data_IF_560371176362
#
_entry.id   IF_560371176362
#
_cell.length_a   1.000
_cell.length_b   1.000
_cell.length_c   1.000
_cell.angle_alpha   90.00
_cell.angle_beta   90.00
_cell.angle_gamma   90.00
#
_symmetry.space_group_name_H-M   'P 1'
#
loop_
_entity.id
_entity.type
_entity.pdbx_description
1 polymer ?
#
# COMPACT_ATOMS: atom_id res chain seq x y z
N UNK A 1 8.74 -50.45 -30.70
CA UNK A 1 8.00 -50.99 -29.72
C UNK A 1 8.44 -51.40 -28.36
N UNK A 2 8.21 -50.53 -26.93
CA UNK A 2 7.99 -51.32 -25.95
C UNK A 2 7.89 -50.35 -24.84
N UNK A 3 6.19 -50.04 -24.59
CA UNK A 3 5.81 -49.76 -22.93
C UNK A 3 5.86 -48.50 -22.26
N UNK A 4 5.20 -47.84 -22.83
CA UNK A 4 4.20 -47.66 -21.71
C UNK A 4 3.65 -48.61 -20.82
N UNK A 5 3.90 -47.40 -19.27
CA UNK A 5 3.21 -47.65 -18.06
C UNK A 5 3.70 -46.60 -17.25
N UNK A 6 2.38 -45.30 -17.37
CA UNK A 6 1.67 -45.02 -16.21
C UNK A 6 1.97 -45.95 -15.05
N UNK A 7 2.23 -45.13 -14.39
CA UNK A 7 2.00 -45.05 -12.61
C UNK A 7 1.48 -43.93 -12.21
N UNK A 8 0.00 -43.64 -12.45
CA UNK A 8 -0.75 -42.55 -11.22
C UNK A 8 -0.44 -43.30 -10.22
N UNK A 9 0.34 -42.58 -8.84
CA UNK A 9 -0.04 -42.27 -7.73
C UNK A 9 -0.40 -41.17 -7.46
N UNK A 10 -1.35 -40.95 -6.52
CA UNK A 10 -2.09 -40.01 -5.79
C UNK A 10 -1.45 -40.40 -4.68
N UNK A 11 -0.86 -39.24 -4.32
CA UNK A 11 -1.00 -38.84 -2.64
C UNK A 11 -1.08 -37.27 -2.58
N UNK A 12 -2.38 -37.33 -1.91
CA UNK A 12 -2.56 -35.97 -1.51
C UNK A 12 -1.98 -35.34 -0.47
N UNK A 13 -1.47 -34.21 -0.71
CA UNK A 13 -0.79 -33.44 0.42
C UNK A 13 -2.02 -32.10 0.09
N UNK A 14 -3.01 -32.17 0.89
CA UNK A 14 -3.83 -31.24 1.45
C UNK A 14 -2.96 -30.91 3.00
N UNK A 15 -2.42 -29.87 2.86
CA UNK A 15 -2.46 -29.53 4.02
C UNK A 15 -1.06 -28.27 4.15
N UNK A 16 -1.56 -27.18 4.04
CA UNK A 16 -2.36 -26.08 4.69
C UNK A 16 -1.29 -25.48 5.63
N UNK A 17 -0.85 -24.04 4.94
CA UNK A 17 -0.33 -22.82 5.47
C UNK A 17 0.22 -21.92 4.33
N UNK A 18 -0.29 -21.10 4.26
CA UNK A 18 0.22 -19.80 3.69
C UNK A 18 -0.20 -18.77 2.55
N UNK A 19 -1.26 -18.66 2.81
CA UNK A 19 -2.32 -17.46 2.37
C UNK A 19 -2.29 -16.81 3.37
N UNK A 20 -1.48 -16.11 3.76
CA UNK A 20 -1.29 -14.90 4.29
C UNK A 20 -2.47 -13.93 3.49
N UNK A 21 -3.67 -14.18 4.04
CA UNK A 21 -4.79 -12.99 3.66
C UNK A 21 -4.87 -12.22 4.77
N UNK A 22 -5.22 -11.37 4.99
CA UNK A 22 -4.41 -9.93 5.57
C UNK A 22 -5.30 -10.53 7.10
N UNK A 23 -4.22 -9.90 8.05
CA UNK A 23 -4.57 -9.86 9.18
C UNK A 23 -5.19 -8.39 9.62
N UNK A 24 -6.44 -9.00 9.67
CA UNK A 24 -7.51 -8.32 10.16
C UNK A 24 -7.99 -7.64 11.31
N UNK A 25 -6.24 -6.89 11.50
CA UNK A 25 -6.04 -5.97 12.84
C UNK A 25 -6.46 -5.23 13.13
N UNK A 26 -7.18 -4.45 13.70
CA UNK A 26 -7.68 -3.64 14.50
C UNK A 26 -8.80 -2.32 13.68
N UNK A 27 -10.38 -3.17 14.21
CA UNK A 27 -11.31 -1.86 14.58
C UNK A 27 -10.82 -0.44 15.02
N UNK A 28 -10.33 0.48 14.36
CA UNK A 28 -10.10 1.50 14.54
C UNK A 28 -9.27 2.56 13.42
N UNK A 29 -9.92 2.45 12.80
CA UNK A 29 -9.55 2.56 11.09
C UNK A 29 -8.92 4.01 11.29
N UNK A 30 -7.66 4.36 10.08
CA UNK A 30 -7.42 5.66 10.28
C UNK A 30 -8.54 6.31 9.41
N UNK A 31 -8.96 7.65 9.75
CA UNK A 31 -9.70 8.31 9.00
C UNK A 31 -8.96 9.29 7.64
N UNK A 32 -9.61 9.00 7.18
CA UNK A 32 -9.07 9.39 5.34
C UNK A 32 -9.95 10.18 4.85
N UNK A 33 -11.20 10.93 5.81
CA UNK A 33 -11.67 11.57 5.52
C UNK A 33 -11.00 13.03 4.75
N UNK A 34 -9.81 13.38 5.76
CA UNK A 34 -9.26 14.66 5.16
C UNK A 34 -8.16 14.30 4.38
N UNK A 35 -7.99 12.79 3.74
CA UNK A 35 -6.43 12.92 2.64
C UNK A 35 -7.81 13.19 0.85
N UNK A 36 -8.97 12.87 1.33
CA UNK A 36 -9.73 12.98 -0.14
C UNK A 36 -10.06 14.19 -0.49
N UNK A 37 -9.67 15.12 0.32
CA UNK A 37 -9.23 16.91 -0.37
C UNK A 37 -7.80 16.89 -1.54
N UNK A 38 -6.93 16.16 -1.08
CA UNK A 38 -5.58 16.31 -1.91
C UNK A 38 -5.57 15.11 -2.84
N UNK A 39 -6.54 13.74 -2.51
CA UNK A 39 -6.15 12.39 -3.07
C UNK A 39 -7.27 12.02 -4.02
N UNK A 40 -7.02 10.96 -5.00
CA UNK A 40 -7.94 10.26 -4.96
C UNK A 40 -7.44 8.71 -5.58
N UNK A 41 -8.49 7.43 -5.34
CA UNK A 41 -8.05 6.49 -5.73
C UNK A 41 -7.69 5.96 -7.45
N UNK A 42 -8.21 6.97 -8.02
CA UNK A 42 -7.79 6.91 -9.75
C UNK A 42 -6.97 7.76 -10.09
N UNK A 43 -7.49 9.28 -9.71
CA UNK A 43 -7.06 10.32 -10.32
C UNK A 43 -6.11 11.00 -9.95
N UNK A 44 -5.09 11.76 -10.27
CA UNK A 44 -4.04 12.45 -9.83
C UNK A 44 -4.83 13.70 -9.38
N UNK A 45 -4.33 14.78 -8.05
CA UNK A 45 -5.16 15.84 -7.86
C UNK A 45 -4.13 16.90 -7.33
N UNK A 46 -4.22 17.48 -6.19
CA UNK A 46 -3.11 17.82 -5.29
C UNK A 46 -2.20 17.20 -5.05
N UNK A 47 -2.46 16.03 -4.68
CA UNK A 47 -1.59 14.82 -4.19
C UNK A 47 -1.93 13.49 -5.11
N UNK A 48 -0.92 12.68 -5.07
CA UNK A 48 -0.83 11.52 -5.83
C UNK A 48 -1.97 10.62 -5.86
N UNK A 49 -2.79 9.71 -7.14
CA UNK A 49 -3.68 8.85 -6.79
C UNK A 49 -2.85 7.52 -5.75
N UNK A 50 -3.81 7.16 -4.98
CA UNK A 50 -3.74 6.37 -4.57
C UNK A 50 -3.25 4.81 -4.87
N UNK A 51 -3.90 4.77 -6.69
CA UNK A 51 -3.17 3.45 -7.02
C UNK A 51 -1.77 3.66 -7.62
N UNK A 52 -0.92 4.98 -8.07
CA UNK A 52 0.46 5.28 -7.93
C UNK A 52 0.98 4.82 -7.14
N UNK A 53 0.46 5.24 -5.78
CA UNK A 53 1.25 5.20 -4.34
C UNK A 53 1.33 3.57 -4.67
N UNK A 54 -0.08 3.21 -4.14
CA UNK A 54 0.52 1.32 -3.83
C UNK A 54 1.14 1.27 -4.99
N UNK A 55 0.91 1.06 -6.34
CA UNK A 55 2.24 0.28 -7.34
C UNK A 55 3.11 0.98 -6.77
N UNK A 56 3.43 2.19 -6.51
CA UNK A 56 5.24 2.47 -6.15
C UNK A 56 5.86 1.68 -5.08
N UNK A 57 4.87 1.51 -4.06
CA UNK A 57 5.34 0.64 -2.90
C UNK A 57 5.43 -0.73 -3.08
N UNK A 58 4.08 -1.33 -3.33
CA UNK A 58 3.90 -2.46 -3.48
C UNK A 58 2.98 -3.36 -2.15
N UNK A 59 3.39 -2.84 -1.10
CA UNK A 59 2.76 -3.41 -0.07
C UNK A 59 2.42 -2.36 1.40
N UNK A 60 1.52 -1.85 2.08
CA UNK A 60 1.45 -1.39 3.32
C UNK A 60 2.60 -1.50 4.01
N UNK A 61 3.70 -2.57 4.42
CA UNK A 61 4.50 -2.63 4.96
C UNK A 61 5.35 -1.74 4.56
N UNK A 62 5.61 -1.60 2.89
CA UNK A 62 6.62 -1.14 2.51
C UNK A 62 6.73 0.64 2.43
N UNK A 63 5.11 0.73 2.44
CA UNK A 63 4.85 2.35 2.71
C UNK A 63 4.79 2.58 4.05
N UNK A 64 4.68 1.94 5.06
CA UNK A 64 4.80 2.51 6.39
C UNK A 64 5.87 2.44 6.58
N UNK A 65 6.93 1.56 6.51
CA UNK A 65 8.30 1.89 6.86
C UNK A 65 8.64 3.27 6.07
N UNK A 66 8.57 3.43 5.07
CA UNK A 66 9.17 5.12 4.75
C UNK A 66 7.49 6.32 5.80
N UNK A 67 6.98 5.68 6.01
CA UNK A 67 6.31 6.68 7.07
C UNK A 67 7.29 6.83 8.28
N UNK A 68 7.73 5.43 9.10
CA UNK A 68 8.12 5.39 10.25
C UNK A 68 9.57 5.91 10.14
N UNK A 69 10.33 5.79 8.80
CA UNK A 69 11.69 6.82 8.30
C UNK A 69 11.69 7.90 9.08
N UNK A 70 9.92 8.49 8.97
CA UNK A 70 10.29 10.07 8.68
C UNK A 70 9.72 10.30 7.77
N UNK A 71 9.36 10.12 6.22
CA UNK A 71 8.48 10.45 5.40
C UNK A 71 9.69 11.31 4.74
N UNK A 72 10.54 11.32 4.65
CA UNK A 72 11.70 11.39 4.63
C UNK A 72 11.43 12.06 2.62
N UNK A 73 12.10 13.43 1.95
CA UNK A 73 11.80 13.54 0.50
C UNK A 73 12.40 12.79 0.23
N UNK A 74 13.77 12.28 -0.03
CA UNK A 74 14.43 11.35 -0.52
C UNK A 74 13.56 9.96 -0.96
N UNK A 75 12.95 9.47 0.01
CA UNK A 75 12.63 8.16 0.36
C UNK A 75 11.12 8.13 -0.12
N UNK A 76 10.51 9.15 -0.93
CA UNK A 76 9.63 9.30 -1.81
C UNK A 76 9.13 9.05 -2.84
N UNK A 77 8.88 7.81 -3.17
CA UNK A 77 8.91 7.40 -4.54
C UNK A 77 8.49 7.66 -5.18
N UNK A 78 7.00 8.54 -5.42
CA UNK A 78 6.46 9.26 -6.16
C UNK A 78 7.31 10.29 -6.63
N UNK A 79 8.03 11.06 -5.80
CA UNK A 79 8.43 12.21 -6.46
C UNK A 79 9.68 11.68 -7.35
N UNK A 80 10.25 10.55 -6.99
CA UNK A 80 11.43 9.57 -8.14
C UNK A 80 10.51 9.04 -9.27
N UNK A 81 9.27 9.00 -9.01
CA UNK A 81 8.31 8.91 -10.64
C UNK A 81 7.90 9.98 -11.05
N UNK A 82 7.41 11.04 -10.72
CA UNK A 82 6.84 11.97 -11.16
C UNK A 82 7.74 13.46 -10.66
N UNK A 83 8.44 14.45 -11.48
CA UNK A 83 9.01 15.39 -10.56
C UNK A 83 8.31 16.54 -10.44
N UNK A 84 7.05 16.94 -10.48
CA UNK A 84 5.98 17.76 -9.80
C UNK A 84 6.12 17.38 -8.63
N UNK A 85 5.92 16.27 -7.75
CA UNK A 85 5.52 16.25 -6.59
C UNK A 85 6.76 16.74 -5.63
N UNK A 86 7.70 17.10 -6.26
CA UNK A 86 9.06 17.68 -5.46
C UNK A 86 8.14 19.17 -4.78
N UNK A 87 8.06 19.72 -5.82
CA UNK A 87 7.70 21.25 -5.40
C UNK A 87 6.19 21.00 -4.41
N UNK A 88 5.74 19.81 -4.16
CA UNK A 88 4.62 20.04 -3.16
C UNK A 88 5.12 19.29 -1.66
N UNK A 89 6.55 18.86 -2.20
CA UNK A 89 7.10 18.30 -0.92
C UNK A 89 6.81 18.42 0.84
N UNK A 90 7.13 20.05 0.60
CA UNK A 90 6.68 20.21 2.37
C UNK A 90 5.43 20.49 2.48
N UNK A 91 4.08 20.38 1.50
CA UNK A 91 3.20 20.16 1.90
C UNK A 91 2.91 18.77 2.66
N UNK A 92 3.45 18.31 1.89
CA UNK A 92 2.61 16.52 1.91
C UNK A 92 3.96 16.19 3.46
N UNK A 93 4.97 17.01 3.30
CA UNK A 93 5.59 16.86 5.11
C UNK A 93 4.94 17.17 6.07
N UNK A 94 4.07 18.76 5.66
CA UNK A 94 3.13 18.85 7.07
C UNK A 94 1.72 18.05 7.56
N UNK A 95 1.72 17.71 6.05
CA UNK A 95 0.33 16.24 6.31
C UNK A 95 0.85 15.33 7.23
N UNK A 96 2.04 14.57 6.89
CA UNK A 96 2.27 13.34 7.21
C UNK A 96 2.74 13.71 8.69
N UNK A 97 3.01 14.88 9.16
CA UNK A 97 3.74 15.23 10.69
C UNK A 97 2.30 15.37 11.33
N UNK A 98 1.00 16.18 10.81
CA UNK A 98 0.05 16.55 11.29
C UNK A 98 -0.85 14.89 11.35
N UNK A 99 -1.20 14.52 10.38
CA UNK A 99 -1.83 13.23 10.22
C UNK A 99 -1.46 11.89 10.15
N UNK A 100 -0.29 11.43 9.93
CA UNK A 100 0.58 10.34 9.68
C UNK A 100 1.42 9.92 10.76
N UNK A 101 1.85 10.84 11.25
CA UNK A 101 2.80 10.52 12.42
C UNK A 101 2.47 9.78 13.68
N UNK A 102 2.66 9.05 14.06
CA UNK A 102 2.08 7.85 15.14
C UNK A 102 1.35 6.93 14.89
N UNK A 103 0.80 7.23 13.62
CA UNK A 103 -0.23 6.30 12.91
C UNK A 103 0.49 5.50 11.67
N UNK A 104 1.32 5.08 11.49
CA UNK A 104 2.49 5.14 10.14
C UNK A 104 1.25 3.61 9.75
N UNK A 105 1.14 2.73 10.55
CA UNK A 105 0.78 1.58 9.60
C UNK A 105 -0.33 1.20 9.91
N UNK A 106 -1.29 2.00 10.50
CA UNK A 106 -2.58 2.42 10.02
C UNK A 106 -2.79 2.79 9.05
N UNK A 107 -2.57 4.35 8.87
CA UNK A 107 -2.38 5.42 7.60
C UNK A 107 -2.09 4.59 6.50
N UNK A 108 -0.90 3.58 6.37
CA UNK A 108 -0.23 2.87 4.98
C UNK A 108 -1.49 2.03 4.64
N UNK A 109 -1.98 1.06 6.07
CA UNK A 109 -2.93 0.30 5.76
C UNK A 109 -4.27 0.95 4.89
N UNK A 110 -5.19 1.49 6.03
CA UNK A 110 -6.09 2.52 5.30
C UNK A 110 -5.94 2.83 4.01
N UNK A 111 -4.53 3.60 3.75
CA UNK A 111 -4.15 3.58 1.90
C UNK A 111 -4.76 2.30 1.09
N UNK A 112 -3.97 1.56 1.55
CA UNK A 112 -4.04 -0.06 0.75
C UNK A 112 -5.23 -0.47 0.29
N UNK A 113 -5.91 -0.50 1.96
CA UNK A 113 -7.70 -0.69 2.13
C UNK A 113 -8.54 0.38 1.05
N UNK A 114 -8.64 1.70 0.79
CA UNK A 114 -9.15 2.56 -0.28
C UNK A 114 -8.63 1.99 -1.13
N UNK A 115 -7.72 1.79 -2.23
CA UNK A 115 -7.51 1.23 -3.21
C UNK A 115 -8.02 -0.18 -3.57
N UNK A 116 -7.94 -0.86 -2.60
CA UNK A 116 -9.11 -2.34 -2.60
C UNK A 116 -10.28 -2.34 -2.77
N UNK A 117 -11.36 -1.21 -2.40
CA UNK A 117 -12.54 -0.48 -1.99
C UNK A 117 -12.55 0.28 -3.41
N UNK A 118 -11.46 0.85 -4.08
CA UNK A 118 -11.97 1.81 -5.17
C UNK A 118 -12.30 2.57 -4.74
N UNK A 119 -11.83 3.50 -3.35
CA UNK A 119 -12.66 4.66 -2.76
C UNK A 119 -12.20 5.16 -2.00
N UNK A 120 -11.72 6.57 -1.91
CA UNK A 120 -11.30 7.65 -0.36
C UNK A 120 -12.45 7.81 0.47
#
# INVERSE_FOLDING_TARGET
>A
MKKVMVMAAAAAFVMGAGVMAPADAQAGGFNVKKCKACHSVKKKKTGPAWKDVAAAYGSADALAAVFKSGFKVSDRKMIAADGKWKSRAGMMTGQYKKLIKGHEEEAAKALFDAVARGKI
#
